data_IF_171374297441
#
_entry.id   IF_171374297441
#
_cell.length_a   1.000
_cell.length_b   1.000
_cell.length_c   1.000
_cell.angle_alpha   90.00
_cell.angle_beta   90.00
_cell.angle_gamma   90.00
#
_symmetry.space_group_name_H-M   'P 1'
#
loop_
_entity.id
_entity.type
_entity.pdbx_description
1 polymer ?
#
# COMPACT_ATOMS: atom_id res chain seq x y z
N UNK A 1 15.16 4.82 15.03
CA UNK A 1 13.72 4.13 13.90
C UNK A 1 12.21 4.60 14.83
N UNK A 2 11.22 5.39 14.29
CA UNK A 2 10.12 5.77 15.10
C UNK A 2 9.25 4.23 14.77
N UNK A 3 8.36 3.89 15.89
CA UNK A 3 7.92 2.65 15.76
C UNK A 3 6.04 3.18 16.25
N UNK A 4 6.19 4.30 16.49
CA UNK A 4 4.88 5.01 16.33
C UNK A 4 4.45 6.64 15.34
N UNK A 5 3.38 6.54 15.31
CA UNK A 5 2.83 8.03 14.49
C UNK A 5 2.79 9.28 15.84
N UNK A 6 3.17 8.90 17.27
CA UNK A 6 3.35 9.99 17.94
C UNK A 6 4.66 10.47 18.02
N UNK A 7 5.48 9.81 18.20
CA UNK A 7 7.04 10.19 18.10
C UNK A 7 7.58 10.21 16.57
N UNK A 8 7.49 9.58 15.73
CA UNK A 8 7.51 10.28 14.28
C UNK A 8 6.86 11.55 13.83
N UNK A 9 6.33 11.78 14.35
CA UNK A 9 5.51 13.56 14.57
C UNK A 9 5.89 13.94 15.19
N UNK A 10 6.25 14.17 16.85
CA UNK A 10 6.47 14.71 17.43
C UNK A 10 8.01 16.13 16.54
N UNK A 11 8.08 17.31 17.66
CA UNK A 11 9.09 18.05 17.60
C UNK A 11 10.67 17.61 17.58
N UNK A 12 11.36 18.25 16.46
CA UNK A 12 12.66 17.25 16.65
C UNK A 12 12.83 16.45 15.75
N UNK A 13 11.82 15.53 15.53
CA UNK A 13 11.91 13.90 15.00
C UNK A 13 12.79 14.13 13.31
N UNK A 14 13.57 13.20 13.31
CA UNK A 14 14.27 13.43 12.10
C UNK A 14 13.44 13.38 10.73
N UNK A 15 12.87 14.04 10.31
CA UNK A 15 12.46 13.91 8.65
C UNK A 15 13.06 13.09 7.45
N UNK A 16 11.96 12.09 7.62
CA UNK A 16 12.16 11.22 6.57
C UNK A 16 12.65 11.60 4.98
N UNK A 17 11.60 12.21 4.87
CA UNK A 17 11.63 12.88 3.08
C UNK A 17 11.40 14.12 2.97
N UNK A 18 12.38 14.96 2.45
CA UNK A 18 11.64 16.93 2.03
C UNK A 18 10.84 16.85 1.65
N UNK A 19 9.93 17.91 2.21
CA UNK A 19 8.78 18.42 1.48
C UNK A 19 7.54 17.38 2.29
N UNK A 20 8.07 16.91 3.17
CA UNK A 20 7.03 15.59 4.22
C UNK A 20 7.08 16.56 5.52
N UNK A 21 6.65 17.60 5.67
CA UNK A 21 7.06 18.14 7.53
C UNK A 21 6.42 17.10 8.58
N UNK A 22 6.94 17.28 9.75
CA UNK A 22 6.57 16.03 10.74
C UNK A 22 6.21 14.63 10.53
N UNK A 23 6.69 13.96 9.19
CA UNK A 23 6.52 12.83 8.45
C UNK A 23 5.23 12.95 7.95
N UNK A 24 4.74 13.64 7.81
CA UNK A 24 3.06 13.75 7.74
C UNK A 24 2.58 13.25 6.36
N UNK A 25 2.57 12.34 5.57
CA UNK A 25 2.69 12.21 4.30
C UNK A 25 1.50 12.42 3.61
N UNK A 26 0.45 12.37 3.93
CA UNK A 26 -1.01 13.42 3.88
C UNK A 26 -1.83 13.92 4.92
N UNK A 27 -2.51 14.44 4.98
CA UNK A 27 -3.80 14.93 5.51
C UNK A 27 -5.45 15.19 4.90
N UNK A 28 -6.03 14.50 4.94
CA UNK A 28 -7.91 15.15 4.56
C UNK A 28 -8.69 15.00 5.45
N UNK A 29 -9.43 16.00 5.48
CA UNK A 29 -10.00 16.39 6.69
C UNK A 29 -11.92 16.91 5.40
N UNK A 30 -12.87 16.12 6.03
CA UNK A 30 -14.16 16.56 5.16
C UNK A 30 -15.04 16.74 6.71
N UNK A 31 -15.79 17.28 6.04
CA UNK A 31 -16.95 17.61 7.01
C UNK A 31 -18.38 17.56 6.20
N UNK A 32 -19.37 16.79 6.56
CA UNK A 32 -20.45 17.12 6.12
C UNK A 32 -21.89 17.41 6.96
N UNK A 33 -22.57 18.34 6.92
CA UNK A 33 -24.26 18.77 7.49
C UNK A 33 -23.20 19.47 8.62
N UNK A 34 -24.48 19.64 9.77
CA UNK A 34 -24.03 20.50 11.36
C UNK A 34 -23.69 19.23 12.06
N UNK A 35 -22.54 19.00 12.20
CA UNK A 35 -21.85 17.97 13.21
C UNK A 35 -22.29 18.62 14.88
N UNK A 36 -21.93 19.50 14.72
CA UNK A 36 -21.93 20.40 16.43
C UNK A 36 -23.24 20.58 16.41
N UNK A 37 -24.91 20.71 15.71
CA UNK A 37 -25.90 20.64 16.36
C UNK A 37 -26.30 19.04 16.13
N UNK A 38 -26.08 17.96 15.53
CA UNK A 38 -25.91 17.03 15.61
C UNK A 38 -25.21 16.14 16.70
N UNK A 39 -24.52 16.87 17.90
CA UNK A 39 -23.75 16.38 18.97
C UNK A 39 -24.60 16.48 19.70
N UNK A 40 -25.16 18.27 19.95
CA UNK A 40 -25.70 18.96 20.91
C UNK A 40 -26.87 18.47 20.53
N UNK A 41 -27.90 17.92 19.82
CA UNK A 41 -28.90 16.95 19.91
C UNK A 41 -28.87 15.42 20.01
N UNK A 42 -28.24 14.68 20.32
CA UNK A 42 -27.85 13.53 20.84
C UNK A 42 -28.32 13.32 22.62
N UNK A 43 -29.27 12.40 22.88
CA UNK A 43 -29.29 11.94 23.90
C UNK A 43 -28.18 11.15 24.83
N UNK A 44 -27.22 10.55 23.74
CA UNK A 44 -25.96 9.85 24.24
C UNK A 44 -24.95 10.27 23.28
N UNK A 45 -23.73 10.50 23.83
CA UNK A 45 -22.45 10.55 23.17
C UNK A 45 -21.60 9.52 23.80
N UNK A 46 -21.00 8.84 22.59
CA UNK A 46 -19.67 7.93 22.87
C UNK A 46 -18.84 8.13 22.54
N UNK A 47 -17.52 7.98 23.06
CA UNK A 47 -16.12 8.19 22.11
C UNK A 47 -15.10 6.76 22.68
N UNK A 48 -14.38 6.22 21.69
CA UNK A 48 -13.54 5.06 21.39
C UNK A 48 -12.56 5.26 20.79
N UNK A 49 -11.35 4.90 21.56
CA UNK A 49 -10.31 4.31 20.45
C UNK A 49 -10.02 3.09 19.83
N UNK A 50 -9.69 2.57 18.95
CA UNK A 50 -9.52 1.75 18.28
C UNK A 50 -8.05 1.60 17.65
N UNK A 51 -7.19 0.45 17.99
CA UNK A 51 -6.06 0.20 17.89
C UNK A 51 -6.19 -1.28 16.44
N UNK A 52 -5.70 -0.94 15.57
CA UNK A 52 -5.46 -1.93 14.60
C UNK A 52 -3.76 -2.66 14.46
N UNK A 53 -2.98 -3.74 14.43
CA UNK A 53 -1.81 -3.80 14.71
C UNK A 53 -1.58 -4.11 12.53
N UNK A 54 -0.09 -3.51 12.84
CA UNK A 54 -0.10 -3.94 11.06
C UNK A 54 0.16 -5.78 10.93
N UNK A 55 -0.11 -6.00 9.82
CA UNK A 55 -0.84 -7.71 9.56
C UNK A 55 -0.45 -7.63 8.02
N UNK A 56 0.34 -8.82 8.16
CA UNK A 56 0.61 -9.51 6.86
C UNK A 56 -0.49 -10.33 6.04
N UNK A 57 -0.51 -10.03 5.08
CA UNK A 57 -1.56 -10.52 4.09
C UNK A 57 -1.46 -12.37 4.16
N UNK A 58 -0.04 -12.71 3.98
CA UNK A 58 -0.11 -14.05 4.29
C UNK A 58 -0.22 -15.34 3.05
N UNK A 59 -0.62 -14.83 1.55
CA UNK A 59 -0.99 -15.31 0.65
C UNK A 59 -0.30 -16.64 0.66
N UNK A 60 -0.98 -17.87 0.56
CA UNK A 60 0.08 -19.31 0.21
C UNK A 60 0.74 -19.50 -0.69
N UNK A 61 0.43 -18.57 -1.86
CA UNK A 61 1.62 -18.87 -3.24
C UNK A 61 2.44 -17.75 -2.68
N UNK A 62 4.11 -18.48 -2.78
CA UNK A 62 4.93 -17.03 -2.23
C UNK A 62 5.25 -15.95 -3.83
N UNK A 63 5.73 -15.32 -4.01
CA UNK A 63 6.15 -13.97 -4.95
C UNK A 63 7.14 -14.93 -5.71
N UNK A 64 6.57 -15.08 -7.42
CA UNK A 64 7.23 -15.40 -8.02
C UNK A 64 7.13 -14.83 -9.45
N UNK A 65 7.90 -15.07 -10.05
CA UNK A 65 8.38 -14.12 -11.48
C UNK A 65 8.94 -14.66 -12.63
N UNK A 66 8.88 -15.25 -13.95
CA UNK A 66 9.39 -16.05 -15.33
C UNK A 66 9.72 -14.49 -15.81
N UNK A 67 10.90 -13.77 -16.04
CA UNK A 67 10.99 -13.01 -17.41
C UNK A 67 11.78 -13.69 -18.53
N UNK A 68 11.96 -13.36 -19.57
CA UNK A 68 12.39 -13.74 -20.63
C UNK A 68 12.47 -12.41 -21.74
N UNK A 69 13.95 -12.41 -22.10
CA UNK A 69 14.63 -11.36 -22.50
C UNK A 69 15.12 -12.05 -24.03
N UNK A 70 14.07 -11.50 -25.20
CA UNK A 70 14.38 -11.90 -26.47
C UNK A 70 15.65 -10.57 -26.98
N UNK A 71 16.77 -10.70 -26.94
CA UNK A 71 18.00 -9.96 -27.57
C UNK A 71 17.74 -9.81 -28.81
N UNK A 72 17.10 -10.40 -29.90
CA UNK A 72 16.88 -10.00 -31.46
C UNK A 72 16.10 -9.04 -31.24
N UNK A 73 14.93 -9.03 -31.22
CA UNK A 73 13.38 -8.02 -30.62
C UNK A 73 13.77 -7.00 -29.62
N UNK A 74 14.86 -6.83 -29.14
CA UNK A 74 14.90 -6.06 -27.60
C UNK A 74 13.78 -6.11 -26.69
N UNK A 75 13.28 -7.49 -26.46
CA UNK A 75 11.56 -7.35 -26.16
C UNK A 75 11.91 -8.28 -24.53
N UNK A 76 10.99 -7.51 -23.50
CA UNK A 76 10.45 -8.27 -22.34
C UNK A 76 9.34 -8.48 -22.52
N UNK A 77 9.79 -9.98 -22.13
CA UNK A 77 8.19 -10.74 -21.33
C UNK A 77 8.36 -11.17 -20.43
N UNK A 78 7.16 -10.77 -19.05
CA UNK A 78 7.27 -10.62 -17.88
C UNK A 78 6.07 -11.73 -17.64
N UNK A 79 6.12 -13.13 -16.75
CA UNK A 79 4.96 -13.31 -16.26
C UNK A 79 5.08 -13.15 -14.83
N UNK A 80 4.49 -12.46 -14.04
CA UNK A 80 3.82 -12.34 -12.59
C UNK A 80 2.78 -12.80 -12.00
N UNK A 81 2.66 -12.75 -10.78
CA UNK A 81 1.41 -12.98 -9.80
C UNK A 81 1.08 -11.64 -9.32
N UNK A 82 0.78 -10.84 -10.14
CA UNK A 82 0.50 -9.74 -9.93
C UNK A 82 -0.86 -9.01 -9.88
N UNK A 83 -1.88 -8.17 -9.12
CA UNK A 83 -2.85 -8.06 -9.58
C UNK A 83 -2.93 -7.03 -10.52
N UNK A 84 -1.97 -6.08 -10.79
CA UNK A 84 -2.18 -5.00 -11.37
C UNK A 84 -1.01 -5.03 -12.63
N UNK A 85 -1.12 -5.71 -13.66
CA UNK A 85 -0.07 -6.04 -14.89
C UNK A 85 0.34 -4.83 -15.19
N UNK A 86 -0.51 -3.45 -15.22
CA UNK A 86 -0.41 -2.42 -16.46
C UNK A 86 0.80 -1.63 -14.90
N UNK A 87 0.57 -1.46 -13.89
CA UNK A 87 1.23 -0.90 -13.09
C UNK A 87 2.86 -1.75 -13.15
N UNK A 88 2.99 -3.07 -13.09
CA UNK A 88 4.39 -3.38 -13.35
C UNK A 88 4.64 -3.18 -14.51
N UNK A 89 4.12 -3.04 -16.03
CA UNK A 89 4.46 -2.89 -17.16
C UNK A 89 4.56 -1.53 -17.08
N UNK A 90 4.50 -0.17 -16.67
CA UNK A 90 4.77 0.99 -16.39
C UNK A 90 6.23 1.25 -15.82
N UNK A 91 6.05 0.53 -14.90
CA UNK A 91 7.50 0.46 -13.20
C UNK A 91 8.54 -0.17 -14.61
N UNK A 92 8.55 -1.46 -15.17
CA UNK A 92 9.78 -1.98 -15.98
C UNK A 92 10.12 -1.18 -16.88
N UNK A 93 9.36 -0.24 -17.85
CA UNK A 93 9.30 0.65 -18.67
C UNK A 93 10.55 1.49 -17.94
N UNK A 94 10.49 2.26 -16.91
CA UNK A 94 10.64 3.40 -16.42
C UNK A 94 12.16 2.60 -15.46
N UNK A 95 11.91 1.53 -14.76
CA UNK A 95 13.26 1.41 -14.11
C UNK A 95 14.12 0.58 -15.37
N UNK A 96 13.72 -0.31 -16.29
CA UNK A 96 15.24 -0.78 -17.43
C UNK A 96 15.08 0.23 -18.38
N UNK A 97 14.16 1.31 -18.77
CA UNK A 97 14.70 2.42 -19.60
C UNK A 97 14.59 1.83 -20.84
N UNK A 98 13.39 0.85 -20.70
CA UNK A 98 13.04 0.43 -22.00
C UNK A 98 11.33 1.23 -22.50
N UNK A 99 11.07 1.26 -23.56
CA UNK A 99 9.95 1.73 -24.43
C UNK A 99 8.63 0.97 -23.62
N UNK A 100 7.58 1.38 -23.32
CA UNK A 100 6.54 0.77 -23.12
C UNK A 100 6.27 -0.80 -24.34
N UNK A 101 5.94 -0.30 -25.55
CA UNK A 101 6.29 -1.31 -26.66
C UNK A 101 6.85 -2.64 -26.69
N UNK A 102 8.32 -2.24 -26.39
CA UNK A 102 8.92 -3.50 -25.91
C UNK A 102 8.72 -4.14 -24.70
N UNK A 103 7.83 -4.26 -23.82
CA UNK A 103 7.34 -5.28 -22.66
C UNK A 103 5.99 -5.77 -22.99
N UNK A 104 6.26 -6.63 -22.11
CA UNK A 104 4.84 -7.25 -22.55
C UNK A 104 4.86 -8.08 -20.20
N UNK A 105 3.77 -7.55 -19.47
CA UNK A 105 3.48 -8.30 -19.09
C UNK A 105 2.13 -9.25 -19.05
N UNK A 106 2.08 -10.72 -18.12
CA UNK A 106 1.43 -11.31 -18.37
C UNK A 106 1.13 -12.11 -16.61
N UNK A 107 -0.05 -11.60 -16.75
CA UNK A 107 -0.80 -12.41 -15.43
C UNK A 107 -1.43 -13.87 -15.51
N UNK A 108 -0.56 -14.34 -14.65
CA UNK A 108 -1.12 -16.36 -14.82
C UNK A 108 -2.05 -16.03 -13.95
N UNK A 109 -2.24 -17.59 -13.54
CA UNK A 109 -2.91 -17.78 -12.25
C UNK A 109 -2.69 -17.27 -10.93
N UNK A 110 -3.32 -16.67 -9.95
CA UNK A 110 -2.95 -16.06 -9.25
C UNK A 110 -3.25 -16.62 -8.07
N UNK A 111 -2.42 -17.24 -6.52
CA UNK A 111 -2.81 -17.98 -5.62
C UNK A 111 -3.02 -16.96 -4.79
N UNK A 112 -3.66 -16.09 -4.87
CA UNK A 112 -4.27 -14.86 -3.65
C UNK A 112 -3.42 -13.53 -3.81
N UNK A 113 -3.69 -12.16 -3.58
CA UNK A 113 -3.27 -11.12 -3.72
C UNK A 113 -3.22 -10.59 -2.28
N UNK A 114 -4.73 -10.28 -1.74
CA UNK A 114 -5.47 -9.62 -0.68
C UNK A 114 -5.17 -7.93 -0.69
N UNK A 115 -4.42 -7.26 -1.62
CA UNK A 115 -3.78 -6.33 -1.62
C UNK A 115 -2.37 -5.91 -1.75
N UNK A 116 -1.70 -7.00 -1.40
CA UNK A 116 0.13 -7.25 -1.12
C UNK A 116 0.47 -7.10 -2.52
N UNK A 117 -0.53 -7.25 -3.66
CA UNK A 117 0.15 -7.43 -5.37
C UNK A 117 -0.14 -6.15 -6.16
N UNK A 118 -1.07 -5.33 -5.31
CA UNK A 118 -1.23 -3.92 -6.17
C UNK A 118 -0.68 -3.29 -6.77
N UNK A 119 0.95 -3.77 -6.48
CA UNK A 119 2.14 -2.22 -7.40
C UNK A 119 2.37 -3.42 -7.47
N UNK A 120 4.05 -2.39 -7.93
CA UNK A 120 4.88 -3.39 -8.40
C UNK A 120 6.11 -3.93 -7.30
N UNK A 121 6.53 -4.93 -7.21
CA UNK A 121 7.33 -5.39 -6.32
C UNK A 121 8.86 -5.46 -6.35
N UNK A 122 10.07 -5.26 -5.96
CA UNK A 122 11.32 -5.06 -6.01
C UNK A 122 11.80 -6.42 -7.41
N UNK A 123 11.19 -7.66 -6.94
CA UNK A 123 11.26 -8.92 -7.57
C UNK A 123 11.54 -8.71 -9.38
N UNK A 124 9.67 -8.27 -9.15
CA UNK A 124 9.56 -8.37 -10.92
C UNK A 124 10.65 -7.31 -11.43
N UNK A 125 11.17 -6.26 -10.91
CA UNK A 125 11.91 -5.49 -11.47
C UNK A 125 13.69 -6.25 -11.70
N UNK A 126 13.73 -6.73 -10.53
CA UNK A 126 14.98 -7.78 -10.69
C UNK A 126 14.62 -8.81 -11.71
N UNK A 127 13.82 -9.79 -11.67
CA UNK A 127 13.61 -10.67 -13.23
C UNK A 127 13.98 -9.99 -14.08
N UNK A 128 13.54 -8.95 -14.50
CA UNK A 128 13.98 -8.17 -15.85
C UNK A 128 15.33 -7.53 -16.45
N UNK A 129 15.67 -7.09 -15.12
CA UNK A 129 17.11 -7.12 -15.20
C UNK A 129 18.04 -8.31 -15.30
N UNK A 130 17.69 -9.05 -14.56
CA UNK A 130 18.36 -10.87 -14.74
C UNK A 130 18.17 -11.59 -15.45
N UNK A 131 17.06 -11.23 -16.44
CA UNK A 131 17.13 -11.92 -17.67
C UNK A 131 17.54 -11.07 -19.29
N UNK A 132 17.42 -9.42 -18.88
CA UNK A 132 18.46 -8.86 -20.26
C UNK A 132 19.72 -9.78 -19.57
N UNK A 133 20.46 -9.38 -18.24
CA UNK A 133 21.75 -9.62 -18.17
C UNK A 133 22.19 -10.96 -19.01
N UNK A 134 21.45 -12.03 -18.38
CA UNK A 134 21.06 -13.33 -19.23
C UNK A 134 21.29 -13.66 -20.63
N UNK A 135 20.64 -12.54 -21.07
CA UNK A 135 20.13 -12.80 -22.46
C UNK A 135 19.24 -13.60 -22.77
N UNK A 136 18.13 -14.16 -22.10
CA UNK A 136 17.64 -15.39 -21.96
C UNK A 136 16.20 -15.45 -21.13
N UNK A 137 16.23 -16.66 -20.43
CA UNK A 137 14.66 -16.74 -19.36
C UNK A 137 15.54 -16.75 -18.04
N UNK A 138 14.62 -16.23 -17.30
CA UNK A 138 14.80 -16.36 -15.85
C UNK A 138 13.67 -16.72 -15.05
N UNK A 139 13.83 -17.45 -14.04
CA UNK A 139 12.45 -17.31 -12.76
C UNK A 139 13.21 -16.90 -11.42
N UNK A 140 12.59 -16.12 -10.93
CA UNK A 140 13.11 -15.95 -9.79
C UNK A 140 11.65 -16.07 -8.54
N UNK A 141 11.73 -16.61 -7.66
CA UNK A 141 10.94 -17.04 -6.95
C UNK A 141 11.45 -16.83 -5.37
N UNK A 142 10.48 -15.95 -4.04
CA UNK A 142 10.81 -15.78 -2.82
C UNK A 142 10.48 -17.15 -2.24
N UNK A 143 11.25 -17.23 -1.38
CA UNK A 143 11.08 -18.23 -0.05
C UNK A 143 9.70 -17.89 0.40
N UNK A 144 9.42 -18.37 1.29
CA UNK A 144 8.31 -17.82 2.82
C UNK A 144 8.98 -17.00 3.38
N UNK A 145 9.96 -16.96 3.95
CA UNK A 145 10.33 -15.80 4.70
C UNK A 145 11.06 -14.77 4.02
N UNK A 146 11.41 -14.96 2.52
CA UNK A 146 11.20 -13.60 1.77
C UNK A 146 10.14 -13.05 1.58
N UNK A 147 8.81 -13.63 1.31
CA UNK A 147 7.90 -13.28 0.69
C UNK A 147 7.74 -12.33 1.63
N UNK A 148 7.61 -12.74 3.16
CA UNK A 148 7.22 -12.04 4.47
C UNK A 148 7.70 -10.58 4.89
N UNK A 149 8.82 -10.62 4.36
CA UNK A 149 10.06 -9.79 4.49
C UNK A 149 9.75 -8.52 3.42
N UNK A 150 9.43 -8.47 2.26
CA UNK A 150 9.57 -7.96 1.09
C UNK A 150 7.97 -7.44 0.70
N UNK A 151 6.91 -7.77 1.47
CA UNK A 151 5.80 -6.78 1.23
C UNK A 151 5.46 -6.01 1.92
N UNK A 152 4.11 -5.02 1.69
CA UNK A 152 3.73 -4.04 2.61
C UNK A 152 2.48 -4.62 3.21
N UNK A 153 2.69 -4.51 5.00
CA UNK A 153 1.40 -5.36 5.24
C UNK A 153 0.53 -4.41 5.55
N UNK A 154 -1.09 -4.81 5.66
CA UNK A 154 -2.06 -3.88 6.24
C UNK A 154 -1.96 -2.87 6.85
N UNK A 155 -1.42 -1.48 6.80
CA UNK A 155 -0.60 -0.34 7.98
C UNK A 155 -1.52 -0.36 9.06
N UNK A 156 -0.74 -0.25 10.59
CA UNK A 156 -1.05 -0.11 11.25
C UNK A 156 -2.48 1.01 11.26
N UNK A 157 -3.39 0.98 12.39
CA UNK A 157 -4.36 2.28 12.18
C UNK A 157 -4.74 2.29 13.57
N UNK A 158 -4.73 3.48 14.68
CA UNK A 158 -5.66 4.43 15.27
C UNK A 158 -6.32 4.82 14.83
N UNK A 159 -7.76 4.37 15.59
CA UNK A 159 -9.17 5.19 15.28
C UNK A 159 -9.37 6.01 16.74
N UNK A 160 -9.92 6.85 16.47
CA UNK A 160 -11.06 7.66 17.65
C UNK A 160 -12.07 7.92 17.14
N UNK A 161 -13.14 7.50 17.49
CA UNK A 161 -14.27 7.59 16.87
C UNK A 161 -15.27 8.11 18.31
N UNK A 162 -15.70 9.27 17.53
CA UNK A 162 -17.42 9.68 18.38
C UNK A 162 -18.68 9.65 17.65
N UNK A 163 -20.01 9.48 18.82
CA UNK A 163 -20.84 8.73 17.81
C UNK A 163 -21.97 9.39 18.70
N UNK A 164 -22.56 10.17 18.40
CA UNK A 164 -24.38 11.10 18.78
C UNK A 164 -25.49 9.89 18.65
N UNK A 165 -26.11 10.21 19.57
CA UNK A 165 -27.34 8.44 19.02
C UNK A 165 -28.63 9.45 20.51
N UNK A 166 -29.85 8.94 19.64
CA UNK A 166 -30.71 9.14 20.09
C UNK A 166 -31.13 8.45 20.80
N UNK A 167 -32.79 8.26 21.81
CA UNK A 167 -32.94 7.32 22.47
C UNK A 167 -33.29 5.76 21.60
N UNK A 168 -33.57 6.57 20.75
CA UNK A 168 -34.56 5.09 19.74
C UNK A 168 -33.15 4.89 18.97
N UNK A 169 -32.08 5.10 19.34
CA UNK A 169 -30.80 4.28 18.36
C UNK A 169 -30.38 4.98 16.49
N UNK A 170 -30.95 6.17 16.54
CA UNK A 170 -30.89 6.70 15.50
C UNK A 170 -29.51 7.69 15.64
N UNK A 171 -28.82 7.48 14.63
CA UNK A 171 -27.70 8.58 14.73
C UNK A 171 -27.78 10.11 14.02
N UNK A 172 -27.39 10.67 15.24
CA UNK A 172 -27.34 12.25 15.23
C UNK A 172 -25.71 12.95 14.31
N UNK A 173 -24.82 12.17 14.84
CA UNK A 173 -23.56 12.87 14.17
C UNK A 173 -22.32 11.46 14.41
N UNK A 174 -21.36 11.39 13.53
CA UNK A 174 -19.94 11.04 13.64
C UNK A 174 -19.00 11.96 13.40
N UNK A 175 -17.89 11.52 14.43
CA UNK A 175 -16.55 11.96 14.24
C UNK A 175 -15.69 11.01 14.19
N UNK A 176 -14.65 11.25 13.08
CA UNK A 176 -13.68 10.27 13.32
C UNK A 176 -12.60 10.51 12.93
N UNK A 177 -11.32 10.75 13.50
CA UNK A 177 -9.87 10.70 13.74
C UNK A 177 -9.42 9.48 13.31
N UNK A 178 -8.86 9.01 12.09
CA UNK A 178 -8.02 7.84 11.40
C UNK A 178 -6.42 8.12 11.29
N UNK A 179 -5.42 7.84 12.32
CA UNK A 179 -4.31 7.86 11.96
C UNK A 179 -3.37 6.52 11.78
N UNK A 180 -2.86 6.62 10.46
CA UNK A 180 -2.48 5.81 9.24
C UNK A 180 -1.24 5.61 9.26
N UNK A 181 -0.29 4.13 9.34
CA UNK A 181 1.17 4.29 9.55
C UNK A 181 1.82 3.93 8.29
N UNK A 182 1.96 4.45 6.90
CA UNK A 182 2.62 4.32 6.08
C UNK A 182 3.56 3.39 5.77
N UNK A 183 4.92 3.72 6.75
CA UNK A 183 6.40 2.98 6.58
C UNK A 183 6.84 3.64 5.82
N UNK A 184 8.40 3.95 5.91
CA UNK A 184 9.00 5.22 5.38
C UNK A 184 9.05 5.53 3.83
N UNK A 185 8.55 4.83 3.06
CA UNK A 185 7.81 4.70 1.56
C UNK A 185 6.65 4.95 1.16
N UNK A 186 5.36 5.34 2.50
CA UNK A 186 3.86 6.15 2.42
C UNK A 186 3.51 4.64 1.02
N UNK A 187 3.63 3.69 1.31
CA UNK A 187 3.35 2.51 0.28
C UNK A 187 1.97 2.61 0.29
N UNK A 188 1.00 1.74 -0.17
CA UNK A 188 -0.44 1.63 -0.51
C UNK A 188 -1.40 2.08 0.55
N UNK A 189 -1.27 2.59 1.96
CA UNK A 189 -1.56 3.56 2.72
C UNK A 189 -2.03 5.01 2.11
N UNK A 190 -1.28 5.38 1.48
CA UNK A 190 -1.90 6.38 0.72
C UNK A 190 -3.51 6.28 -0.06
N UNK A 191 -3.46 5.38 -0.73
CA UNK A 191 -4.95 5.21 -1.28
C UNK A 191 -6.14 4.86 -0.47
N UNK A 192 -5.80 4.37 0.63
CA UNK A 192 -7.23 4.40 1.82
C UNK A 192 -7.32 5.51 2.22
N UNK A 193 -6.56 6.69 2.19
CA UNK A 193 -6.91 8.18 2.82
C UNK A 193 -7.65 8.96 1.12
N UNK A 194 -7.20 8.27 -0.22
CA UNK A 194 -7.80 8.70 -0.99
C UNK A 194 -9.32 8.16 -1.45
N UNK A 195 -9.99 7.46 -1.12
CA UNK A 195 -11.37 6.77 -1.19
C UNK A 195 -12.07 6.82 0.30
#
# INVERSE_FOLDING_TARGET
AYFDAASARAEGAVQLHEGKPGNLERAVEQTFGDVDGGFAAADLVREHAFHYAEVNHAMMEPNAAVAHWDAERGRLTLHSVTQVPYYVHLALARCLQLDESAIRVVKPFVGGGFGHRTETLNFEVIAGLLARAAGGTVRLELSREETFLTHRGRPETDVRMKIGLTKTGAITAIEAEVVQRGGAYAGYGLVTILY
#
